data_IF_125570340526
#
_entry.id   IF_125570340526
#
_cell.length_a   1.000
_cell.length_b   1.000
_cell.length_c   1.000
_cell.angle_alpha   90.00
_cell.angle_beta   90.00
_cell.angle_gamma   90.00
#
_symmetry.space_group_name_H-M   'P 1'
#
loop_
_entity.id
_entity.type
_entity.pdbx_description
1 polymer ?
#
# COMPACT_ATOMS: atom_id res chain seq x y z
N UNK A 1 4.30 -21.94 23.21
CA UNK A 1 3.01 -23.45 22.24
C UNK A 1 1.71 -22.90 22.51
N UNK A 2 1.05 -22.90 23.88
CA UNK A 2 -0.26 -22.87 24.45
C UNK A 2 -0.89 -21.66 23.30
N UNK A 3 0.10 -20.38 23.71
CA UNK A 3 -0.47 -19.22 23.32
C UNK A 3 -1.00 -19.04 21.84
N UNK A 4 0.12 -19.75 20.89
CA UNK A 4 0.01 -19.68 19.62
C UNK A 4 -1.01 -20.65 19.09
N UNK A 5 -1.16 -22.00 19.78
CA UNK A 5 -2.59 -22.57 19.12
C UNK A 5 -3.84 -21.94 19.27
N UNK A 6 -3.87 -21.28 20.78
CA UNK A 6 -4.92 -20.30 20.90
C UNK A 6 -5.19 -19.26 20.03
N UNK A 7 -4.43 -18.27 19.49
CA UNK A 7 -4.15 -17.30 18.59
C UNK A 7 -4.94 -17.87 17.13
N UNK A 8 -3.89 -18.99 16.80
CA UNK A 8 -4.15 -20.04 15.29
C UNK A 8 -6.00 -20.26 15.98
N UNK A 9 -6.84 -20.73 16.86
CA UNK A 9 -8.21 -21.25 16.88
C UNK A 9 -9.06 -20.13 16.33
N UNK A 10 -8.62 -18.51 17.27
CA UNK A 10 -9.59 -17.58 17.16
C UNK A 10 -9.72 -16.71 15.39
N UNK A 11 -7.98 -17.12 15.17
CA UNK A 11 -8.29 -15.95 13.66
C UNK A 11 -9.06 -17.48 12.72
N UNK A 12 -8.93 -18.56 13.24
CA UNK A 12 -9.89 -19.17 12.32
C UNK A 12 -11.11 -19.19 12.47
N UNK A 13 -11.99 -18.86 13.42
CA UNK A 13 -13.04 -18.42 13.65
C UNK A 13 -13.48 -17.34 12.69
N UNK A 14 -12.59 -16.37 12.67
CA UNK A 14 -12.65 -15.10 11.75
C UNK A 14 -12.28 -14.28 12.56
N UNK A 15 -11.70 -14.40 14.01
CA UNK A 15 -11.91 -13.35 15.24
C UNK A 15 -10.41 -12.80 14.64
N UNK A 16 -10.23 -11.28 15.28
CA UNK A 16 -8.87 -10.82 15.34
C UNK A 16 -8.03 -11.43 16.49
N UNK A 17 -7.00 -11.61 16.60
CA UNK A 17 -6.01 -12.25 17.27
C UNK A 17 -5.10 -11.34 17.62
N UNK A 18 -4.82 -10.36 19.04
CA UNK A 18 -3.64 -9.63 19.21
C UNK A 18 -3.40 -9.76 20.84
N UNK A 19 -2.13 -9.91 20.93
CA UNK A 19 -1.42 -9.95 22.15
C UNK A 19 -1.44 -8.83 23.15
N UNK A 20 -1.91 -8.75 24.25
CA UNK A 20 -2.26 -7.57 24.82
C UNK A 20 -1.24 -6.61 24.76
N UNK A 21 0.39 -7.21 25.10
CA UNK A 21 1.63 -6.31 25.14
C UNK A 21 1.77 -5.55 23.53
N UNK A 22 1.30 -5.94 22.52
CA UNK A 22 0.84 -5.64 21.21
C UNK A 22 -0.29 -4.90 21.05
N UNK A 23 -0.95 -4.56 21.77
CA UNK A 23 -2.58 -3.82 21.83
C UNK A 23 -2.25 -2.46 21.58
N UNK A 24 -1.06 -2.34 23.17
CA UNK A 24 -0.94 -0.63 23.01
C UNK A 24 0.09 -0.19 22.36
N UNK A 25 0.80 -1.44 21.92
CA UNK A 25 2.16 -0.91 20.52
C UNK A 25 1.06 -0.43 19.65
N UNK A 26 0.00 -1.44 19.03
CA UNK A 26 -0.31 -0.63 17.58
C UNK A 26 -1.33 0.00 17.87
N UNK A 27 -0.82 1.75 17.53
CA UNK A 27 -1.83 2.72 17.73
C UNK A 27 -3.42 2.70 16.78
N UNK A 28 -3.78 3.25 17.06
CA UNK A 28 -5.41 3.10 16.51
C UNK A 28 -4.80 3.71 15.00
N UNK A 29 -5.31 2.97 13.67
CA UNK A 29 -4.73 3.03 12.50
C UNK A 29 -5.50 4.50 11.88
N UNK A 30 -4.56 5.83 11.72
CA UNK A 30 -4.97 6.33 11.39
C UNK A 30 -5.92 6.60 10.17
N UNK A 31 -7.17 7.63 10.23
CA UNK A 31 -8.34 7.22 9.39
C UNK A 31 -7.71 7.57 8.07
N UNK A 32 -6.65 8.55 7.82
CA UNK A 32 -6.04 8.96 6.61
C UNK A 32 -5.37 7.64 6.09
N UNK A 33 -4.62 6.96 7.27
CA UNK A 33 -3.77 5.49 6.43
C UNK A 33 -4.58 4.24 6.38
N UNK A 34 -5.99 4.66 6.93
CA UNK A 34 -6.83 3.49 6.85
C UNK A 34 -7.38 3.53 5.48
N UNK A 35 -7.89 4.80 4.96
CA UNK A 35 -8.66 5.64 3.32
C UNK A 35 -7.61 4.99 2.44
N UNK A 36 -6.62 5.09 2.74
CA UNK A 36 -5.24 5.67 2.15
C UNK A 36 -4.76 3.77 1.60
N UNK A 37 -4.81 3.05 2.13
CA UNK A 37 -5.00 1.31 2.53
C UNK A 37 -6.10 1.04 1.31
N UNK A 38 -7.13 1.42 1.65
CA UNK A 38 -8.40 0.74 0.70
C UNK A 38 -8.48 1.89 -0.31
N UNK A 39 -7.96 2.95 -0.60
CA UNK A 39 -7.29 3.45 -2.23
C UNK A 39 -6.50 2.73 -2.99
N UNK A 40 -5.30 2.07 -2.06
CA UNK A 40 -4.62 1.11 -2.76
C UNK A 40 -5.32 -0.11 -3.35
N UNK A 41 -5.76 -0.66 -2.45
CA UNK A 41 -6.56 -2.08 -2.57
C UNK A 41 -7.29 -1.39 -4.33
N UNK A 42 -8.00 -0.43 -4.37
CA UNK A 42 -8.93 -0.38 -5.00
C UNK A 42 -8.44 0.15 -6.47
N UNK A 43 -6.87 0.03 -6.45
CA UNK A 43 -6.07 -0.28 -7.53
C UNK A 43 -6.53 -1.62 -8.59
N UNK A 44 -6.58 -1.38 -10.02
CA UNK A 44 -6.27 -2.59 -10.95
C UNK A 44 -4.69 -3.16 -10.94
N UNK A 45 -4.38 -4.32 -11.02
CA UNK A 45 -3.12 -4.64 -10.81
C UNK A 45 -1.81 -4.23 -11.57
N UNK A 46 -2.63 -3.59 -13.00
CA UNK A 46 -1.75 -2.84 -14.13
C UNK A 46 -1.89 -1.39 -13.27
N UNK A 47 -2.61 -0.69 -12.38
CA UNK A 47 -2.44 0.70 -12.04
C UNK A 47 -1.03 0.48 -10.77
N UNK A 48 -1.46 -0.52 -9.73
CA UNK A 48 -0.62 -0.79 -8.83
C UNK A 48 1.30 -1.00 -9.65
N UNK A 49 1.39 -2.08 -10.74
CA UNK A 49 2.22 -1.77 -11.29
C UNK A 49 2.66 -0.17 -11.33
N UNK A 50 2.03 0.34 -12.53
CA UNK A 50 2.07 1.94 -13.10
C UNK A 50 2.38 2.44 -11.61
N UNK A 51 1.74 2.70 -10.12
CA UNK A 51 2.44 3.11 -9.21
C UNK A 51 3.48 2.72 -8.30
N UNK A 52 4.09 1.41 -8.68
CA UNK A 52 5.66 0.78 -7.96
C UNK A 52 6.29 1.43 -8.99
N UNK A 53 6.27 1.62 -10.23
CA UNK A 53 7.47 2.38 -11.03
C UNK A 53 7.57 3.77 -10.66
N UNK A 54 6.41 4.44 -10.50
CA UNK A 54 6.51 5.98 -10.07
C UNK A 54 7.12 6.32 -8.86
N UNK A 55 7.06 5.15 -8.04
CA UNK A 55 7.76 5.52 -6.45
C UNK A 55 9.22 4.77 -6.69
N UNK A 56 9.69 4.31 -7.60
CA UNK A 56 11.36 3.62 -8.23
C UNK A 56 11.37 5.29 -8.96
N UNK A 57 10.52 6.27 -9.01
CA UNK A 57 11.04 7.42 -9.68
C UNK A 57 11.30 7.46 -11.25
N UNK A 58 10.60 6.28 -12.17
CA UNK A 58 10.63 6.41 -13.53
C UNK A 58 9.80 6.95 -14.16
N UNK A 59 9.96 7.78 -15.46
CA UNK A 59 9.61 8.63 -16.05
C UNK A 59 7.98 8.06 -16.50
N UNK A 60 7.63 8.88 -16.97
CA UNK A 60 5.92 8.29 -18.21
C UNK A 60 6.39 7.03 -19.35
N UNK A 61 7.48 7.64 -19.82
CA UNK A 61 8.28 7.29 -21.26
C UNK A 61 8.63 6.34 -20.97
N UNK A 62 9.69 5.73 -19.39
CA UNK A 62 10.25 4.86 -19.17
C UNK A 62 9.59 3.80 -18.79
N UNK A 63 8.42 3.94 -18.05
CA UNK A 63 7.26 3.09 -18.10
C UNK A 63 6.60 2.45 -19.29
N UNK A 64 6.81 3.83 -19.76
CA UNK A 64 5.70 3.11 -21.52
C UNK A 64 6.52 2.01 -22.38
N UNK A 65 7.89 2.66 -22.05
CA UNK A 65 9.01 1.15 -22.57
C UNK A 65 8.54 -0.34 -22.17
N UNK A 66 8.95 -0.21 -20.94
CA UNK A 66 9.02 -1.04 -19.96
C UNK A 66 7.75 -2.32 -20.02
N UNK A 67 6.29 -1.60 -19.91
CA UNK A 67 5.51 -2.12 -19.86
C UNK A 67 4.53 -2.55 -21.76
N UNK A 68 5.62 -1.82 -22.71
CA UNK A 68 5.67 -1.92 -24.37
C UNK A 68 4.23 -1.55 -24.78
N UNK A 69 3.76 -0.36 -23.91
CA UNK A 69 2.65 0.54 -24.30
C UNK A 69 3.03 2.01 -24.31
N UNK A 70 1.90 2.99 -25.13
CA UNK A 70 2.23 4.57 -25.26
C UNK A 70 2.82 5.18 -23.96
N UNK A 71 3.08 6.25 -24.13
CA UNK A 71 3.33 6.90 -23.01
C UNK A 71 2.02 7.74 -22.72
N UNK A 72 0.73 7.95 -23.45
CA UNK A 72 -0.24 8.31 -23.18
C UNK A 72 -1.59 7.75 -22.50
N UNK A 73 -0.79 5.91 -22.93
CA UNK A 73 -1.66 5.14 -21.91
C UNK A 73 -1.07 5.51 -20.69
N UNK A 74 0.35 5.77 -20.52
CA UNK A 74 0.44 5.48 -19.10
C UNK A 74 0.15 7.03 -18.39
N UNK A 75 -0.25 8.09 -19.28
CA UNK A 75 -0.52 9.48 -18.69
C UNK A 75 -2.15 9.50 -17.82
N UNK A 76 -2.95 7.72 -18.60
CA UNK A 76 -4.31 7.49 -18.31
C UNK A 76 -4.39 6.61 -17.34
N UNK A 77 -3.10 5.80 -16.75
CA UNK A 77 -3.15 5.15 -16.01
C UNK A 77 -3.00 6.13 -14.91
N UNK A 78 -1.70 7.18 -14.97
CA UNK A 78 -1.62 8.09 -13.98
C UNK A 78 -2.69 9.09 -13.51
N UNK A 79 -3.22 9.17 -14.52
CA UNK A 79 -4.56 9.84 -14.12
C UNK A 79 -5.69 9.42 -12.85
N UNK A 80 -6.00 8.16 -13.27
CA UNK A 80 -6.61 7.03 -13.09
C UNK A 80 -6.18 6.79 -11.31
N UNK A 81 -5.03 6.63 -10.91
CA UNK A 81 -4.40 6.32 -9.77
C UNK A 81 -4.31 7.68 -9.30
N UNK A 82 -4.40 8.91 -9.58
CA UNK A 82 -4.52 9.99 -8.78
C UNK A 82 -5.78 9.83 -8.01
N UNK A 83 -6.89 9.98 -9.29
CA UNK A 83 -8.16 10.27 -8.63
C UNK A 83 -8.66 9.00 -7.60
N UNK A 84 -8.19 7.73 -8.22
CA UNK A 84 -8.17 6.41 -7.04
C UNK A 84 -7.36 6.99 -5.11
N UNK A 85 -6.64 7.26 -5.47
CA UNK A 85 -5.92 8.19 -4.30
C UNK A 85 -6.12 9.27 -3.44
N UNK A 86 -7.36 10.09 -4.43
CA UNK A 86 -7.76 11.28 -4.11
C UNK A 86 -6.49 12.39 -3.62
N UNK A 87 -5.70 11.90 -4.71
CA UNK A 87 -4.61 13.02 -4.74
C UNK A 87 -4.14 13.90 -6.26
N UNK A 88 -3.49 14.90 -6.28
CA UNK A 88 -3.67 15.71 -7.12
C UNK A 88 -1.87 15.87 -8.23
N UNK A 89 -1.23 15.37 -7.57
CA UNK A 89 0.33 15.44 -7.96
C UNK A 89 1.04 13.93 -8.38
N UNK A 90 1.64 13.71 -8.93
CA UNK A 90 2.47 12.41 -9.13
C UNK A 90 3.58 12.57 -7.78
N UNK A 91 4.05 13.38 -7.33
CA UNK A 91 4.44 13.57 -5.87
C UNK A 91 3.97 13.18 -4.89
N UNK A 92 2.51 13.50 -4.76
CA UNK A 92 1.81 13.12 -3.44
C UNK A 92 1.42 11.56 -3.68
N UNK A 93 1.05 11.37 -4.82
CA UNK A 93 0.69 9.44 -4.92
C UNK A 93 1.91 9.21 -4.70
N UNK A 94 3.74 9.56 -5.12
CA UNK A 94 4.39 8.79 -4.27
C UNK A 94 4.88 8.85 -2.73
N UNK A 95 4.52 9.94 -2.79
CA UNK A 95 5.14 10.23 -1.09
C UNK A 95 3.47 9.45 -0.19
N UNK A 96 2.35 9.60 -0.59
CA UNK A 96 1.09 8.82 0.33
C UNK A 96 1.80 6.98 -0.34
N UNK A 97 2.12 6.44 -0.94
CA UNK A 97 2.53 5.11 -1.12
C UNK A 97 3.57 4.73 -0.28
N UNK A 98 4.70 4.93 -0.32
CA UNK A 98 5.95 5.24 0.47
C UNK A 98 5.36 4.86 2.36
N UNK A 99 4.21 5.76 2.80
CA UNK A 99 3.83 5.54 3.94
C UNK A 99 3.20 4.28 4.08
N UNK A 100 2.87 3.61 3.03
CA UNK A 100 2.77 1.91 2.87
C UNK A 100 3.53 1.15 3.16
N UNK A 101 4.92 1.49 2.61
CA UNK A 101 5.73 0.76 2.30
C UNK A 101 6.59 0.52 4.09
N UNK A 102 5.68 -0.89 4.48
CA UNK A 102 6.59 -1.22 6.22
C UNK A 102 7.67 -1.02 6.11
N UNK A 103 8.30 -0.20 7.25
CA UNK A 103 9.75 -0.47 7.65
C UNK A 103 9.66 -1.38 8.66
N UNK A 104 10.63 -2.67 8.08
CA UNK A 104 10.70 -3.77 8.48
C UNK A 104 10.94 -3.61 9.93
N UNK A 105 10.44 -4.31 10.82
CA UNK A 105 10.31 -3.92 12.30
C UNK A 105 12.11 -3.95 13.04
N UNK A 106 12.23 -2.74 13.32
CA UNK A 106 13.40 -2.78 13.80
C UNK A 106 13.60 -3.77 15.34
N UNK A 107 14.36 -5.16 14.57
CA UNK A 107 14.99 -5.87 15.54
C UNK A 107 15.62 -5.13 16.49
N UNK A 108 15.50 -4.47 17.69
CA UNK A 108 16.71 -4.21 18.53
C UNK A 108 17.72 -5.09 18.65
N UNK A 109 18.90 -5.01 18.82
CA UNK A 109 19.69 -6.03 19.06
C UNK A 109 19.91 -5.84 20.77
#
# INVERSE_FOLDING_TARGET
LQLIAEAVGEILEGEVWLPAELAEAIGEADEEETRFAEAIASLTPQQFRVLNMLTEGLLNKQIAYELNVSEATIKAHVTAILRKLGVHSRTQAVIAAQKLEVEPPKVES
#
